data_IF_634012987426
#
_entry.id   IF_634012987426
#
_cell.length_a   1.000
_cell.length_b   1.000
_cell.length_c   1.000
_cell.angle_alpha   90.00
_cell.angle_beta   90.00
_cell.angle_gamma   90.00
#
_symmetry.space_group_name_H-M   'P 1'
#
loop_
_entity.id
_entity.type
_entity.pdbx_description
1 polymer ?
#
# COMPACT_ATOMS: atom_id res chain seq x y z
N UNK A 1 2.03 -9.19 8.55
CA UNK A 1 2.56 -8.83 7.32
C UNK A 1 2.34 -7.45 6.75
N UNK A 2 1.21 -7.37 6.90
CA UNK A 2 0.61 -6.37 6.02
C UNK A 2 1.46 -4.72 6.52
N UNK A 3 1.30 -4.28 8.08
CA UNK A 3 1.69 -3.55 8.29
C UNK A 3 3.13 -3.07 7.82
N UNK A 4 3.91 -4.15 7.28
CA UNK A 4 5.67 -3.65 6.75
C UNK A 4 5.22 -2.52 5.19
N UNK A 5 3.98 -3.13 4.98
CA UNK A 5 3.96 -2.35 3.66
C UNK A 5 3.21 -1.05 3.95
N UNK A 6 2.55 -1.12 4.43
CA UNK A 6 1.79 0.41 5.49
C UNK A 6 3.20 1.05 5.89
N UNK A 7 4.39 0.90 6.18
CA UNK A 7 5.15 1.63 6.75
C UNK A 7 6.33 1.96 5.67
N UNK A 8 6.41 0.84 4.92
CA UNK A 8 7.35 0.78 3.73
C UNK A 8 6.70 2.38 2.69
N UNK A 9 5.32 2.11 2.76
CA UNK A 9 4.81 3.01 1.76
C UNK A 9 4.22 4.61 2.43
N UNK A 10 4.42 4.54 3.93
CA UNK A 10 5.07 6.01 4.28
C UNK A 10 6.38 6.66 4.25
N UNK A 11 7.05 5.66 4.00
CA UNK A 11 9.11 5.86 3.87
C UNK A 11 9.05 6.38 2.54
N UNK A 12 8.17 5.85 1.69
CA UNK A 12 8.52 6.07 0.29
C UNK A 12 7.57 7.81 -0.07
N UNK A 13 6.77 7.32 0.07
CA UNK A 13 5.71 8.72 0.27
C UNK A 13 6.62 10.40 0.74
N UNK A 14 7.46 10.13 1.66
CA UNK A 14 8.44 11.05 2.23
C UNK A 14 9.34 11.01 1.30
N UNK A 15 9.99 10.11 0.68
CA UNK A 15 10.88 10.71 -0.49
C UNK A 15 10.26 10.52 -1.35
N UNK A 16 9.55 10.62 -1.78
CA UNK A 16 9.05 11.09 -3.32
C UNK A 16 8.53 12.66 -3.28
N UNK A 17 8.05 13.01 -1.84
CA UNK A 17 7.04 14.20 -1.63
C UNK A 17 8.14 15.70 -2.12
N UNK A 18 9.61 15.16 -1.82
CA UNK A 18 10.53 16.09 -2.54
C UNK A 18 10.75 16.66 -4.03
N UNK A 19 10.90 15.62 -4.94
CA UNK A 19 11.27 15.33 -6.13
C UNK A 19 10.22 14.99 -7.39
N UNK A 20 8.69 14.30 -6.96
CA UNK A 20 7.97 13.46 -7.64
C UNK A 20 6.72 13.59 -6.83
N UNK A 21 6.17 14.44 -6.55
CA UNK A 21 4.95 15.04 -5.98
C UNK A 21 3.79 13.98 -6.56
N UNK A 22 3.94 14.10 -7.46
CA UNK A 22 2.19 13.29 -8.35
C UNK A 22 2.95 11.58 -7.89
N UNK A 23 3.99 11.23 -8.12
CA UNK A 23 3.83 9.98 -7.55
C UNK A 23 3.69 9.55 -5.63
N UNK A 24 4.32 10.73 -4.60
CA UNK A 24 3.77 10.77 -3.51
C UNK A 24 2.88 10.21 -3.55
N UNK A 25 2.27 11.15 -4.33
CA UNK A 25 0.24 10.83 -4.32
C UNK A 25 -0.38 9.77 -4.23
N UNK A 26 0.29 8.89 -5.15
CA UNK A 26 -0.26 8.03 -5.94
C UNK A 26 0.39 6.83 -4.77
N UNK A 27 1.42 6.85 -4.10
CA UNK A 27 1.70 5.97 -2.82
C UNK A 27 0.80 6.57 -1.68
N UNK A 28 0.37 7.41 -1.40
CA UNK A 28 -0.33 7.84 -0.30
C UNK A 28 -2.12 6.75 -0.64
N UNK A 29 -2.26 6.90 -1.80
CA UNK A 29 -4.01 6.14 -2.37
C UNK A 29 -3.53 4.53 -1.83
N UNK A 30 -2.47 4.75 -2.36
CA UNK A 30 -2.12 3.12 -2.06
C UNK A 30 -1.35 2.42 -0.75
N UNK A 31 -1.22 3.28 -0.22
CA UNK A 31 -1.34 3.33 1.72
C UNK A 31 -2.63 3.09 1.86
N UNK A 32 -3.70 4.35 1.88
CA UNK A 32 -4.26 4.18 2.52
C UNK A 32 -5.49 3.27 2.30
N UNK A 33 -5.42 2.48 0.54
CA UNK A 33 -6.06 1.14 0.36
C UNK A 33 -5.66 0.31 1.29
N UNK A 34 -4.30 0.03 1.18
CA UNK A 34 -3.76 -1.38 2.03
C UNK A 34 -4.25 -0.97 3.57
N UNK A 35 -4.62 0.46 4.62
CA UNK A 35 -4.67 0.75 5.67
C UNK A 35 -6.78 -0.18 5.84
N UNK A 36 -7.09 0.39 5.05
CA UNK A 36 -8.36 0.21 4.89
C UNK A 36 -8.76 -1.26 4.72
N UNK A 37 -8.27 -1.96 3.86
CA UNK A 37 -8.04 -3.42 3.90
C UNK A 37 -7.83 -4.44 5.36
N UNK A 38 -6.72 -3.90 6.26
CA UNK A 38 -5.94 -4.18 6.79
C UNK A 38 -7.15 -4.28 7.94
N UNK A 39 -8.08 -2.90 7.90
CA UNK A 39 -9.02 -2.73 9.24
C UNK A 39 -10.40 -3.50 8.77
N UNK A 40 -10.81 -3.92 7.38
CA UNK A 40 -11.48 -4.30 7.04
C UNK A 40 -11.28 -6.26 7.42
N UNK A 41 -10.07 -6.54 7.19
CA UNK A 41 -9.51 -8.17 7.45
C UNK A 41 -9.95 -8.31 9.65
N UNK A 42 -9.36 -6.52 10.41
CA UNK A 42 -9.37 -6.87 11.20
C UNK A 42 -11.03 -6.85 12.07
N UNK A 43 -11.88 -6.54 11.02
CA UNK A 43 -13.36 -6.58 11.51
C UNK A 43 -14.34 -7.61 11.57
N UNK A 44 -14.00 -8.40 10.20
CA UNK A 44 -15.39 -9.46 9.59
C UNK A 44 -14.59 -11.01 9.18
N UNK A 45 -15.79 -11.57 10.01
CA UNK A 45 -16.03 -13.20 10.07
C UNK A 45 -16.45 -13.67 8.88
N UNK A 46 -16.80 -13.01 7.51
CA UNK A 46 -17.50 -13.11 6.76
C UNK A 46 -16.16 -14.10 5.50
N UNK A 47 -16.88 -14.78 5.45
CA UNK A 47 -15.98 -16.23 3.99
C UNK A 47 -16.05 -15.93 2.72
N UNK A 48 -16.79 -14.99 2.43
CA UNK A 48 -16.93 -14.72 1.08
C UNK A 48 -16.00 -13.52 0.28
N UNK A 49 -15.62 -12.15 1.23
CA UNK A 49 -14.70 -11.33 1.17
C UNK A 49 -13.30 -11.54 1.22
N UNK A 50 -13.08 -12.45 1.91
CA UNK A 50 -11.92 -13.10 2.34
C UNK A 50 -10.79 -13.11 0.53
N UNK A 51 -11.77 -13.34 -0.17
CA UNK A 51 -10.61 -13.88 -1.50
C UNK A 51 -10.56 -12.47 -2.56
N UNK A 52 -11.14 -11.74 -2.29
CA UNK A 52 -11.53 -10.37 -2.77
C UNK A 52 -10.48 -9.35 -2.18
N UNK A 53 -10.26 -9.35 -0.65
CA UNK A 53 -9.19 -8.84 -0.06
C UNK A 53 -8.12 -9.12 -0.38
N UNK A 54 -7.79 -10.45 -0.29
CA UNK A 54 -6.74 -11.03 -0.45
C UNK A 54 -6.42 -10.67 -2.11
N UNK A 55 -6.81 -10.74 -2.79
CA UNK A 55 -6.63 -10.22 -4.70
C UNK A 55 -6.01 -8.86 -4.39
N UNK A 56 -6.72 -7.60 -3.45
CA UNK A 56 -6.48 -5.96 -3.45
C UNK A 56 -4.86 -6.16 -2.96
N UNK A 57 -5.28 -6.83 -1.54
CA UNK A 57 -3.89 -6.80 -0.55
C UNK A 57 -2.56 -7.39 -1.45
N UNK A 58 -2.83 -8.57 -2.27
CA UNK A 58 -1.71 -8.71 -3.30
C UNK A 58 -1.55 -7.66 -4.29
N UNK A 59 -1.75 -7.05 -5.16
CA UNK A 59 -1.80 -6.15 -5.64
C UNK A 59 -1.57 -4.80 -5.28
N UNK A 60 -1.66 -4.46 -3.93
CA UNK A 60 -1.38 -3.19 -3.01
C UNK A 60 -0.29 -3.79 -2.64
N UNK A 61 -0.09 -4.83 -2.09
CA UNK A 61 1.47 -4.88 -1.99
C UNK A 61 2.65 -4.69 -2.75
N UNK A 62 2.55 -5.62 -4.41
CA UNK A 62 3.45 -5.12 -5.51
C UNK A 62 3.14 -4.34 -6.08
N UNK A 63 2.47 -3.03 -5.73
CA UNK A 63 2.79 -2.07 -6.12
C UNK A 63 3.18 -1.06 -5.43
N UNK A 64 3.01 -0.81 -4.21
CA UNK A 64 4.42 -0.75 -3.10
C UNK A 64 5.65 -0.64 -3.27
N UNK A 65 6.12 -2.10 -3.35
CA UNK A 65 6.81 -2.82 -4.06
C UNK A 65 8.17 -1.95 -5.14
N UNK A 66 7.17 -1.82 -6.30
CA UNK A 66 7.88 -0.97 -7.45
C UNK A 66 7.48 0.26 -7.09
N UNK A 67 6.85 1.00 -6.50
CA UNK A 67 7.26 2.00 -5.96
C UNK A 67 8.19 2.57 -5.01
N UNK A 68 8.46 1.60 -4.32
CA UNK A 68 9.50 1.59 -3.60
C UNK A 68 10.75 1.56 -4.14
N UNK A 69 11.08 0.23 -4.89
CA UNK A 69 11.93 -0.26 -5.91
C UNK A 69 12.44 1.41 -6.39
N UNK A 70 11.39 2.31 -7.52
CA UNK A 70 11.61 3.02 -7.90
C UNK A 70 11.73 4.21 -7.37
N UNK A 71 11.68 4.36 -5.78
CA UNK A 71 12.52 5.41 -5.01
C UNK A 71 13.57 5.62 -4.88
N UNK A 72 14.37 4.32 -5.47
CA UNK A 72 15.79 4.41 -4.72
C UNK A 72 16.35 4.60 -6.40
N UNK A 73 15.68 4.57 -7.56
CA UNK A 73 15.91 4.45 -8.89
C UNK A 73 16.03 6.27 -9.22
N UNK A 74 15.24 6.86 -9.09
CA UNK A 74 14.63 8.08 -9.30
C UNK A 74 15.11 8.64 -8.04
#
# INVERSE_FOLDING_TARGET
MMIIFTILGGWTTYRFWGEHTILAVIVIIVVIYQLSSLNSEVGVDHGYKGRELAIMNYFTSITIVILFTLSFIL
#
